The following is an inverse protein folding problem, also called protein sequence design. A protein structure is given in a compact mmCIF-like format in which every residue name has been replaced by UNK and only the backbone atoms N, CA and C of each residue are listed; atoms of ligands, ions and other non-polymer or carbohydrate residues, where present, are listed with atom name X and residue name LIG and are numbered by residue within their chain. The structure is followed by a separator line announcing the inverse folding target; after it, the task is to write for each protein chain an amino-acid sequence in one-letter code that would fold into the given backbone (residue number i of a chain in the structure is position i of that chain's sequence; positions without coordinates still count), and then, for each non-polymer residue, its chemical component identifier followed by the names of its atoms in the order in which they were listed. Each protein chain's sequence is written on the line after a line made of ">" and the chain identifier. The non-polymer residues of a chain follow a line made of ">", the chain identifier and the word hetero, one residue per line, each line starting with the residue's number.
data_IF_670674110466
#
_entry.id   IF_670674110466
#
_cell.length_a   1.000
_cell.length_b   1.000
_cell.length_c   1.000
_cell.angle_alpha   90.00
_cell.angle_beta   90.00
_cell.angle_gamma   90.00
#
_symmetry.space_group_name_H-M   'P 1'
#
loop_
_entity.id
_entity.type
_entity.pdbx_description
1 polymer ?
#
# COMPACT_ATOMS: atom_id res chain seq x y z
N UNK A 1 -15.01 8.44 0.72
CA UNK A 1 -14.68 7.17 -0.10
C UNK A 1 -16.27 6.70 0.00
N UNK A 2 -17.00 6.52 -0.90
CA UNK A 2 -18.63 6.02 -1.04
C UNK A 2 -18.47 4.45 -0.61
N UNK A 3 -19.06 4.31 0.40
CA UNK A 3 -19.08 2.60 0.97
C UNK A 3 -20.40 2.22 0.59
N UNK A 4 -20.87 1.13 -0.33
CA UNK A 4 -22.02 1.18 -0.64
C UNK A 4 -21.75 -0.28 0.39
N UNK A 5 -23.09 -0.53 1.09
CA UNK A 5 -23.59 -2.00 1.76
C UNK A 5 -24.35 -2.24 1.07
N UNK A 6 -24.27 -3.95 0.54
CA UNK A 6 -24.75 -4.77 -0.41
C UNK A 6 -25.29 -6.03 0.21
N UNK A 7 -26.67 -5.85 0.68
CA UNK A 7 -26.98 -7.26 0.82
C UNK A 7 -27.22 -8.62 0.28
N UNK A 8 -26.41 -9.58 0.02
CA UNK A 8 -26.18 -10.53 -1.21
C UNK A 8 -26.95 -12.07 -0.47
N UNK A 9 -27.75 -12.47 -1.03
CA UNK A 9 -28.25 -13.69 -0.90
C UNK A 9 -27.12 -14.91 -1.79
N UNK A 10 -26.80 -15.83 -1.22
CA UNK A 10 -25.94 -16.95 -1.62
C UNK A 10 -26.47 -18.49 -0.85
N UNK A 11 -26.37 -19.26 -1.90
CA UNK A 11 -26.84 -20.75 -1.82
C UNK A 11 -25.96 -21.45 -0.39
N UNK A 12 -26.30 -21.79 0.36
CA UNK A 12 -25.89 -22.37 1.53
C UNK A 12 -24.59 -23.24 1.47
N UNK A 13 -24.42 -23.96 0.06
CA UNK A 13 -23.17 -24.63 0.05
C UNK A 13 -22.05 -23.84 0.07
N UNK A 14 -22.29 -22.90 -0.97
CA UNK A 14 -21.48 -21.63 -1.34
C UNK A 14 -21.12 -20.81 -0.19
N UNK A 15 -21.98 -20.48 0.47
CA UNK A 15 -21.52 -19.57 1.90
C UNK A 15 -20.77 -20.13 3.14
N UNK A 16 -21.15 -21.68 3.04
CA UNK A 16 -20.10 -22.66 3.93
C UNK A 16 -18.60 -22.55 3.83
N UNK A 17 -18.64 -23.23 2.28
CA UNK A 17 -17.26 -22.47 1.65
C UNK A 17 -16.54 -21.24 1.91
N UNK A 18 -17.45 -20.27 2.08
CA UNK A 18 -16.60 -18.81 2.17
C UNK A 18 -16.75 -18.98 3.72
N UNK A 19 -17.12 -19.45 4.57
CA UNK A 19 -16.90 -19.72 5.52
C UNK A 19 -15.53 -20.27 6.43
N UNK A 20 -15.57 -21.31 5.41
CA UNK A 20 -14.10 -22.34 5.96
C UNK A 20 -13.01 -21.34 5.11
N UNK A 21 -12.95 -20.99 4.18
CA UNK A 21 -12.15 -20.10 3.37
C UNK A 21 -11.67 -19.00 4.52
N UNK A 22 -12.52 -18.19 4.85
CA UNK A 22 -11.85 -17.26 5.87
C UNK A 22 -11.50 -17.55 7.19
N UNK A 23 -12.48 -18.60 7.55
CA UNK A 23 -11.50 -19.48 8.77
C UNK A 23 -10.01 -19.73 8.57
N UNK A 24 -9.84 -20.44 7.32
CA UNK A 24 -8.29 -21.14 7.04
C UNK A 24 -7.10 -19.67 6.99
N UNK A 25 -7.98 -18.20 6.52
CA UNK A 25 -6.96 -17.32 6.43
C UNK A 25 -6.89 -16.44 6.88
N UNK A 26 -7.43 -16.78 8.54
CA UNK A 26 -7.84 -15.65 9.44
C UNK A 26 -8.48 -14.13 8.93
N UNK A 27 -9.29 -14.26 8.36
CA UNK A 27 -10.06 -12.90 7.47
C UNK A 27 -11.47 -13.36 7.88
N UNK A 28 -12.08 -12.50 7.73
CA UNK A 28 -13.70 -12.14 7.61
C UNK A 28 -14.72 -12.24 6.29
N UNK A 29 -15.35 -13.07 6.01
CA UNK A 29 -16.31 -13.50 5.11
C UNK A 29 -16.86 -12.39 4.45
N UNK A 30 -16.99 -11.21 4.68
CA UNK A 30 -16.60 -10.02 3.89
C UNK A 30 -15.81 -9.68 2.87
N UNK A 31 -14.35 -9.89 3.73
CA UNK A 31 -13.47 -10.02 3.12
C UNK A 31 -12.68 -10.58 1.96
N UNK A 32 -13.19 -11.82 2.38
CA UNK A 32 -13.11 -12.73 0.80
C UNK A 32 -14.05 -12.90 0.01
N UNK A 33 -14.96 -12.03 0.23
CA UNK A 33 -15.85 -11.83 -0.91
C UNK A 33 -15.58 -10.56 -1.67
N UNK A 34 -15.01 -9.55 -0.78
CA UNK A 34 -14.13 -8.21 -1.72
C UNK A 34 -13.25 -8.73 -2.74
N UNK A 35 -12.31 -9.83 -2.14
CA UNK A 35 -11.15 -10.33 -2.96
C UNK A 35 -11.68 -10.77 -3.83
N UNK A 36 -12.58 -11.59 -3.99
CA UNK A 36 -13.17 -12.39 -5.54
C UNK A 36 -13.86 -11.29 -6.37
N UNK A 37 -14.25 -10.11 -5.80
CA UNK A 37 -15.26 -9.28 -6.47
C UNK A 37 -13.59 -8.23 -7.37
N UNK A 38 -12.96 -7.53 -6.67
CA UNK A 38 -12.21 -6.60 -6.91
C UNK A 38 -11.46 -7.37 -7.72
N UNK A 39 -10.69 -7.08 -9.18
CA UNK A 39 -10.47 -7.68 -9.68
C UNK A 39 -8.67 -7.66 -9.05
N UNK A 40 -7.73 -8.02 -8.80
CA UNK A 40 -6.82 -7.96 -8.31
C UNK A 40 -5.85 -7.44 -9.02
N UNK A 41 -5.28 -6.10 -8.70
CA UNK A 41 -4.97 -5.41 -9.04
C UNK A 41 -3.28 -5.79 -9.67
N UNK A 42 -3.39 -6.80 -10.43
CA UNK A 42 -1.71 -6.74 -10.93
C UNK A 42 -0.56 -6.12 -10.27
N UNK A 43 0.60 -6.08 -9.60
CA UNK A 43 0.78 -5.38 -9.07
C UNK A 43 2.04 -4.85 -10.47
N UNK A 44 1.86 -3.67 -10.99
CA UNK A 44 2.29 -2.65 -11.72
C UNK A 44 3.47 -2.90 -11.74
N UNK A 45 4.72 -3.44 -12.88
CA UNK A 45 5.96 -3.63 -12.94
C UNK A 45 6.52 -2.03 -12.35
N UNK A 46 6.95 -2.03 -11.44
CA UNK A 46 7.93 -1.18 -10.57
C UNK A 46 8.55 -0.32 -11.85
N UNK A 47 8.11 0.63 -12.43
CA UNK A 47 9.40 1.23 -13.34
C UNK A 47 10.35 1.93 -12.84
N UNK A 48 11.10 1.23 -12.55
CA UNK A 48 12.64 1.60 -11.68
C UNK A 48 13.33 2.95 -12.20
N UNK A 49 13.23 2.80 -13.26
CA UNK A 49 14.15 4.07 -13.73
C UNK A 49 13.17 5.26 -14.14
N UNK A 50 11.90 5.55 -13.84
CA UNK A 50 11.10 6.42 -13.12
C UNK A 50 11.29 7.00 -12.19
N UNK A 51 11.16 5.75 -10.87
CA UNK A 51 11.49 6.21 -10.00
C UNK A 51 12.60 7.20 -9.37
N UNK A 52 14.10 6.51 -9.91
CA UNK A 52 15.51 6.78 -9.75
C UNK A 52 15.28 8.44 -10.05
N UNK A 53 14.47 8.64 -11.38
CA UNK A 53 14.58 9.85 -11.76
C UNK A 53 13.92 11.01 -11.25
N UNK A 54 12.77 10.25 -10.47
CA UNK A 54 12.34 11.21 -9.46
C UNK A 54 12.86 11.35 -8.45
N UNK A 55 13.86 10.51 -7.69
CA UNK A 55 14.62 10.65 -6.52
C UNK A 55 15.28 12.21 -7.16
N UNK A 56 16.41 11.54 -7.96
CA UNK A 56 17.23 12.28 -8.69
C UNK A 56 16.51 13.97 -8.45
N UNK A 57 15.13 14.16 -9.33
CA UNK A 57 15.33 15.60 -9.14
C UNK A 57 15.25 15.79 -8.01
N UNK A 58 14.07 15.60 -7.15
CA UNK A 58 14.19 15.67 -5.19
C UNK A 58 15.15 16.34 -4.70
N UNK A 59 16.12 15.43 -5.20
CA UNK A 59 17.38 15.56 -4.01
C UNK A 59 18.41 17.00 -5.25
N UNK A 60 17.90 17.11 -6.27
CA UNK A 60 18.55 18.48 -7.06
C UNK A 60 17.69 19.59 -5.93
N UNK A 61 16.73 19.41 -6.28
CA UNK A 61 15.56 20.42 -5.36
C UNK A 61 15.68 20.98 -4.25
N UNK A 62 16.16 19.92 -3.96
CA UNK A 62 16.67 19.83 -2.03
C UNK A 62 18.20 20.70 -1.79
N UNK A 63 19.12 20.37 -2.75
CA UNK A 63 20.54 20.83 -2.78
C UNK A 63 20.27 21.95 -3.40
N UNK A 64 19.68 22.62 -4.04
CA UNK A 64 18.86 24.07 -4.77
C UNK A 64 18.48 25.02 -3.23
N UNK A 65 17.64 24.62 -2.54
CA UNK A 65 17.32 24.79 -1.22
C UNK A 65 17.76 25.30 -0.07
N UNK A 66 18.90 23.83 -0.39
CA UNK A 66 20.13 24.00 0.94
C UNK A 66 21.47 23.98 0.52
N UNK A 67 21.72 25.04 -0.43
CA UNK A 67 23.04 25.36 -1.06
C UNK A 67 24.35 24.52 -0.27
N UNK A 68 24.48 24.84 1.17
CA UNK A 68 25.47 24.73 2.39
C UNK A 68 25.16 23.83 3.00
N UNK A 69 23.99 23.18 3.46
CA UNK A 69 23.75 22.06 4.36
C UNK A 69 24.12 20.65 3.79
N UNK A 70 25.44 19.83 4.59
CA UNK A 70 25.17 18.63 4.28
C UNK A 70 24.38 18.12 5.09
N UNK A 71 23.38 17.70 4.67
CA UNK A 71 22.09 16.67 5.16
C UNK A 71 22.48 15.50 6.03
N UNK A 72 23.68 14.72 5.45
CA UNK A 72 24.16 13.88 6.04
C UNK A 72 24.36 14.19 7.62
N UNK A 73 25.40 14.89 8.02
CA UNK A 73 25.89 15.83 9.34
C UNK A 73 24.32 16.00 9.98
N UNK A 74 23.72 16.55 9.22
CA UNK A 74 22.53 17.39 10.15
C UNK A 74 21.58 16.33 10.58
N UNK A 75 21.67 15.41 10.02
CA UNK A 75 20.65 13.70 10.55
C UNK A 75 21.53 13.00 11.46
N UNK A 76 22.77 13.08 11.28
CA UNK A 76 23.74 12.41 12.74
C UNK A 76 23.44 13.40 13.67
N UNK A 77 23.34 15.21 14.03
CA UNK A 77 23.61 16.37 14.91
C UNK A 77 22.09 15.65 15.60
N UNK A 78 20.94 15.99 14.70
CA UNK A 78 19.26 15.48 15.05
C UNK A 78 18.85 14.32 15.80
N UNK A 79 20.28 13.09 15.53
CA UNK A 79 19.76 11.75 16.25
C UNK A 79 20.68 11.60 17.22
N UNK A 80 21.45 12.74 17.70
CA UNK A 80 22.67 12.67 19.33
C UNK A 80 21.79 13.53 20.13
N UNK A 81 20.53 14.14 19.38
CA UNK A 81 19.68 14.88 20.12
C UNK A 81 18.70 14.41 21.35
N UNK A 82 18.44 13.62 20.22
CA UNK A 82 17.32 12.09 21.29
C UNK A 82 17.56 11.87 22.29
#
# INVERSE_FOLDING_TARGET
>A
MNWITTNIRLPEDIYMDFKMQAARQRKSVAEIMRSKLIPIKKPQKLNVKKYLKELNKLAEENRRQNPKLNFTKALIEMRYEQ
#
